data_IF_267347397880
#
_entry.id   IF_267347397880
#
_cell.length_a   1.000
_cell.length_b   1.000
_cell.length_c   1.000
_cell.angle_alpha   90.00
_cell.angle_beta   90.00
_cell.angle_gamma   90.00
#
_symmetry.space_group_name_H-M   'P 1'
#
loop_
_entity.id
_entity.type
_entity.pdbx_description
1 polymer ?
#
# COMPACT_ATOMS: atom_id res chain seq x y z
N UNK A 1 9.83 5.64 3.36
CA UNK A 1 8.93 4.44 3.69
C UNK A 1 7.32 4.91 2.91
N UNK A 2 7.69 3.98 1.73
CA UNK A 2 6.33 3.70 1.01
C UNK A 2 5.32 3.49 1.50
N UNK A 3 5.44 2.35 2.69
CA UNK A 3 4.35 1.72 3.58
C UNK A 3 3.73 2.73 4.17
N UNK A 4 4.23 3.44 4.94
CA UNK A 4 3.24 4.28 5.65
C UNK A 4 2.53 5.61 4.94
N UNK A 5 3.19 5.89 3.65
CA UNK A 5 1.89 6.77 2.67
C UNK A 5 0.79 6.09 2.15
N UNK A 6 0.31 4.61 2.46
CA UNK A 6 -0.49 3.98 1.84
C UNK A 6 -0.17 3.79 0.42
N UNK A 7 -0.80 2.62 -0.21
CA UNK A 7 -0.61 2.78 -1.61
C UNK A 7 -0.83 3.82 -2.21
N UNK A 8 0.36 4.46 -2.90
CA UNK A 8 -0.02 5.85 -3.69
C UNK A 8 0.15 6.05 -5.21
N UNK A 9 1.12 4.65 -5.60
CA UNK A 9 1.50 4.79 -6.07
C UNK A 9 0.55 3.76 -7.32
N UNK A 10 0.03 3.99 -8.79
CA UNK A 10 -0.66 3.50 -9.34
C UNK A 10 -0.40 2.34 -9.93
N UNK A 11 -0.35 0.77 -9.77
CA UNK A 11 -0.30 -0.10 -10.07
C UNK A 11 -0.56 0.06 -11.88
N UNK A 12 -1.49 -0.08 -12.35
CA UNK A 12 -2.19 0.48 -13.59
C UNK A 12 -1.16 1.54 -14.60
N UNK A 13 -0.72 2.22 -13.88
CA UNK A 13 0.00 3.35 -14.70
C UNK A 13 1.55 2.83 -14.22
N UNK A 14 2.37 2.02 -13.52
CA UNK A 14 3.63 1.97 -13.44
C UNK A 14 3.83 0.78 -14.44
N UNK A 15 5.44 0.98 -14.62
CA UNK A 15 6.34 0.74 -15.70
C UNK A 15 7.66 0.26 -15.16
N UNK A 16 8.60 -1.18 -15.24
CA UNK A 16 8.77 -1.74 -14.80
C UNK A 16 10.46 -1.91 -15.86
N UNK A 17 11.14 -1.30 -15.68
CA UNK A 17 12.67 -2.03 -16.08
C UNK A 17 13.28 -3.65 -15.54
N UNK A 18 12.84 -4.38 -16.94
CA UNK A 18 13.12 -5.88 -16.76
C UNK A 18 14.08 -6.33 -15.89
N UNK A 19 15.16 -5.43 -16.50
CA UNK A 19 16.16 -5.93 -16.30
C UNK A 19 17.04 -5.82 -14.98
N UNK A 20 16.06 -4.90 -14.35
CA UNK A 20 16.51 -4.35 -12.91
C UNK A 20 15.44 -5.15 -11.79
N UNK A 21 14.32 -6.00 -12.37
CA UNK A 21 13.52 -6.10 -11.67
C UNK A 21 13.25 -7.75 -11.66
N UNK A 22 12.14 -8.32 -12.82
CA UNK A 22 12.01 -9.71 -13.31
C UNK A 22 13.53 -10.06 -13.38
N UNK A 23 14.39 -10.16 -14.03
CA UNK A 23 15.70 -10.59 -14.41
C UNK A 23 16.41 -10.87 -13.37
N UNK A 24 15.82 -10.01 -11.89
CA UNK A 24 16.45 -10.19 -10.65
C UNK A 24 15.91 -10.95 -9.61
N UNK A 25 15.28 -11.70 -10.30
CA UNK A 25 14.01 -12.45 -9.69
C UNK A 25 12.73 -11.71 -8.38
N UNK A 26 12.50 -10.44 -8.53
CA UNK A 26 11.41 -9.67 -7.77
C UNK A 26 10.44 -9.90 -8.94
N UNK A 27 9.12 -10.81 -8.61
CA UNK A 27 8.21 -11.08 -8.63
C UNK A 27 7.28 -11.05 -7.63
N UNK A 28 6.12 -10.93 -8.16
CA UNK A 28 5.12 -9.99 -7.20
C UNK A 28 4.84 -11.58 -5.99
N UNK A 29 4.09 -11.28 -5.02
CA UNK A 29 4.41 -11.97 -4.00
C UNK A 29 2.49 -13.17 -3.68
N UNK A 30 1.96 -13.96 -4.66
CA UNK A 30 0.85 -14.58 -4.58
C UNK A 30 0.19 -14.75 -3.27
N UNK A 31 0.40 -15.02 -2.12
CA UNK A 31 -0.08 -14.48 -0.96
C UNK A 31 -0.59 -13.23 -0.51
N UNK A 32 -0.04 -12.35 -1.09
CA UNK A 32 -0.98 -11.30 -1.26
C UNK A 32 -2.21 -10.95 -2.34
N UNK A 33 -3.10 -10.76 -1.72
CA UNK A 33 -4.24 -10.95 -2.40
C UNK A 33 -4.81 -9.52 -3.11
N UNK A 34 -5.07 -8.86 -2.12
CA UNK A 34 -5.40 -7.74 -2.06
C UNK A 34 -4.88 -6.29 -2.33
N UNK A 35 -3.71 -6.28 -1.63
CA UNK A 35 -2.49 -5.57 -1.88
C UNK A 35 -1.32 -5.80 -2.19
N UNK A 36 -1.05 -6.86 -3.36
CA UNK A 36 0.33 -7.27 -3.91
C UNK A 36 0.98 -6.34 -4.59
N UNK A 37 0.72 -5.08 -5.12
CA UNK A 37 1.21 -4.51 -5.53
C UNK A 37 1.73 -3.23 -4.34
N UNK A 38 1.32 -3.41 -3.52
CA UNK A 38 1.43 -2.63 -1.89
C UNK A 38 2.36 -2.97 -1.90
N UNK A 39 2.79 -4.88 -1.65
CA UNK A 39 4.14 -5.50 -1.03
C UNK A 39 4.98 -5.31 -1.98
N UNK A 40 4.79 -5.09 -3.41
CA UNK A 40 5.97 -5.27 -4.49
C UNK A 40 6.55 -3.93 -4.52
N UNK A 41 5.71 -3.01 -4.72
CA UNK A 41 6.65 -1.09 -4.60
C UNK A 41 7.29 -1.29 -3.30
N UNK A 42 6.94 -1.75 -1.29
CA UNK A 42 7.52 -1.19 -0.47
C UNK A 42 8.63 -2.68 -0.50
N UNK A 43 8.90 -3.95 -1.24
CA UNK A 43 10.19 -4.56 -1.42
C UNK A 43 11.27 -4.21 -2.34
N UNK A 44 10.49 -3.40 -3.86
CA UNK A 44 11.30 -2.87 -4.35
C UNK A 44 12.27 -1.32 -3.97
N UNK A 45 11.53 -1.00 -3.47
CA UNK A 45 12.05 0.35 -2.15
C UNK A 45 12.97 -0.10 -0.82
N UNK A 46 12.86 -1.40 -0.50
CA UNK A 46 13.57 -2.03 0.26
C UNK A 46 14.87 -2.37 -0.23
N UNK A 47 14.67 -3.57 -1.53
CA UNK A 47 15.85 -3.41 -2.25
C UNK A 47 16.43 -2.21 -2.67
N UNK A 48 16.36 -1.29 -2.69
CA UNK A 48 17.46 0.39 -3.49
C UNK A 48 16.60 0.71 -4.41
N UNK A 49 15.18 -0.07 -4.87
CA UNK A 49 15.04 0.46 -6.72
C UNK A 49 14.17 1.43 -6.07
N UNK A 50 14.54 2.61 -7.46
CA UNK A 50 13.96 4.14 -7.06
C UNK A 50 12.70 4.15 -8.14
N UNK A 51 11.85 4.92 -7.77
CA UNK A 51 10.80 5.46 -8.70
C UNK A 51 10.67 6.56 -8.82
N UNK A 52 10.24 7.10 -10.20
CA UNK A 52 10.54 8.34 -10.66
C UNK A 52 8.98 8.55 -10.87
N UNK A 53 8.58 10.02 -11.00
CA UNK A 53 7.28 10.35 -10.97
C UNK A 53 7.04 11.12 -12.36
N UNK A 54 6.45 10.54 -13.50
CA UNK A 54 5.52 10.85 -14.58
C UNK A 54 4.45 11.89 -14.23
N UNK A 55 4.38 12.99 -14.07
CA UNK A 55 3.17 14.02 -14.33
C UNK A 55 2.20 14.05 -15.64
N UNK A 56 1.79 12.30 -15.98
CA UNK A 56 0.88 11.81 -17.26
C UNK A 56 -0.31 11.38 -16.78
N UNK A 57 -1.50 11.76 -17.22
CA UNK A 57 -2.40 10.68 -16.79
C UNK A 57 -2.62 9.54 -17.79
N UNK A 58 -1.96 8.71 -17.64
CA UNK A 58 -1.77 7.33 -18.33
C UNK A 58 -3.03 6.11 -18.66
N UNK A 59 -3.71 6.00 -17.40
CA UNK A 59 -4.33 4.77 -16.93
C UNK A 59 -5.79 5.78 -16.04
N UNK A 60 -6.34 4.76 -15.76
CA UNK A 60 -7.80 5.01 -14.49
C UNK A 60 -8.32 3.47 -14.19
N UNK A 61 -8.75 4.00 -13.28
CA UNK A 61 -9.79 2.70 -12.29
C UNK A 61 -10.77 2.97 -12.19
N UNK A 62 -11.95 1.62 -12.50
CA UNK A 62 -13.40 1.97 -12.91
C UNK A 62 -13.54 1.06 -11.68
N UNK A 63 -13.70 2.02 -10.34
CA UNK A 63 -14.75 1.61 -9.17
C UNK A 63 -15.82 1.22 -9.66
N UNK A 64 -16.10 -0.54 -8.88
CA UNK A 64 -17.62 -1.00 -9.26
C UNK A 64 -17.68 -1.72 -7.49
N UNK A 65 -18.90 -2.20 -7.69
CA UNK A 65 -19.23 -2.61 -6.16
C UNK A 65 -18.69 -4.10 -5.79
N UNK A 66 -18.58 -5.29 -6.84
CA UNK A 66 -17.67 -6.32 -6.91
C UNK A 66 -16.13 -5.96 -6.75
N UNK A 67 -15.39 -4.85 -6.56
CA UNK A 67 -14.33 -4.18 -6.11
C UNK A 67 -13.67 -4.81 -4.96
N UNK A 68 -12.67 -5.96 -5.14
CA UNK A 68 -12.11 -7.03 -4.27
C UNK A 68 -11.93 -6.10 -2.91
N UNK A 69 -11.56 -4.75 -2.75
CA UNK A 69 -11.24 -4.29 -1.76
C UNK A 69 -12.47 -3.23 -1.39
N UNK A 70 -13.66 -3.27 -2.22
CA UNK A 70 -14.31 -2.56 -0.94
C UNK A 70 -15.71 -3.47 -0.42
N UNK A 71 -15.84 -4.41 -1.18
CA UNK A 71 -17.37 -5.85 -1.39
C UNK A 71 -17.32 -6.05 0.28
N UNK A 72 -16.29 -5.58 1.42
CA UNK A 72 -16.79 -6.17 3.11
C UNK A 72 -16.54 -4.79 3.67
N UNK A 73 -16.54 -4.30 2.96
CA UNK A 73 -16.31 -2.88 3.81
C UNK A 73 -17.56 -2.64 4.50
N UNK A 74 -17.77 -2.39 6.11
CA UNK A 74 -18.68 -2.25 6.69
C UNK A 74 -19.87 -3.18 6.30
N UNK A 75 -19.57 -3.88 5.95
CA UNK A 75 -20.81 -5.69 6.41
C UNK A 75 -20.67 -6.02 7.92
N UNK A 76 -21.62 -6.88 8.36
CA UNK A 76 -21.64 -7.52 9.82
C UNK A 76 -21.72 -8.80 10.28
N UNK A 77 -21.83 -9.19 9.01
CA UNK A 77 -21.85 -10.99 9.26
C UNK A 77 -20.36 -11.58 8.97
N UNK A 78 -20.16 -12.45 10.05
CA UNK A 78 -18.88 -13.05 10.23
C UNK A 78 -17.78 -13.25 8.74
N UNK A 79 -18.29 -13.80 8.10
CA UNK A 79 -17.73 -14.65 7.01
C UNK A 79 -17.03 -12.69 6.24
N UNK A 80 -17.96 -11.80 5.84
CA UNK A 80 -17.35 -10.25 5.28
C UNK A 80 -16.19 -9.90 6.30
N UNK A 81 -16.54 -10.01 7.86
CA UNK A 81 -15.61 -9.22 8.38
C UNK A 81 -14.37 -10.27 8.83
N UNK A 82 -14.47 -10.98 8.60
CA UNK A 82 -13.59 -12.38 8.42
C UNK A 82 -12.71 -11.91 7.33
N UNK A 83 -12.82 -11.87 6.11
CA UNK A 83 -12.07 -11.37 4.52
C UNK A 83 -12.01 -10.14 5.34
N UNK A 84 -12.71 -8.86 5.43
CA UNK A 84 -12.08 -7.60 5.55
C UNK A 84 -10.88 -7.80 6.66
N UNK A 85 -10.57 -8.58 7.91
CA UNK A 85 -9.94 -8.44 8.01
C UNK A 85 -8.54 -8.80 7.54
N UNK A 86 -8.64 -10.19 7.37
CA UNK A 86 -7.51 -10.76 6.04
C UNK A 86 -6.96 -9.50 5.42
N UNK A 87 -7.74 -8.88 4.96
CA UNK A 87 -7.60 -7.73 3.41
C UNK A 87 -6.61 -6.68 4.27
N UNK A 88 -7.02 -6.41 5.81
CA UNK A 88 -6.47 -5.39 6.99
C UNK A 88 -4.67 -5.69 6.82
N UNK A 89 -4.98 -7.19 7.23
CA UNK A 89 -3.40 -8.23 7.57
C UNK A 89 -2.16 -8.16 6.81
N UNK A 90 -3.06 -8.34 5.14
CA UNK A 90 -1.83 -8.18 4.23
C UNK A 90 -1.84 -6.31 4.59
N UNK A 91 -2.24 -5.14 4.56
CA UNK A 91 -0.97 -4.06 4.51
C UNK A 91 -0.54 -3.87 5.68
N UNK A 92 -1.28 -4.76 7.03
CA UNK A 92 0.21 -4.46 8.18
C UNK A 92 1.43 -5.39 8.35
N UNK A 93 0.97 -6.33 7.48
CA UNK A 93 2.29 -7.45 7.33
C UNK A 93 3.32 -6.47 6.32
N UNK A 94 2.79 -5.87 5.38
CA UNK A 94 4.08 -4.73 4.48
C UNK A 94 4.58 -3.14 5.76
N UNK A 95 3.57 -3.02 6.59
CA UNK A 95 4.66 -2.20 7.15
C UNK A 95 5.08 -2.49 8.38
N UNK A 96 5.07 -4.07 8.78
CA UNK A 96 5.68 -4.66 10.05
C UNK A 96 7.08 -5.13 9.11
N UNK A 97 6.96 -5.10 8.55
CA UNK A 97 8.39 -5.40 7.53
C UNK A 97 9.33 -4.12 6.60
N UNK A 98 8.37 -3.33 6.13
CA UNK A 98 8.68 -2.40 5.36
C UNK A 98 9.12 -0.88 5.97
N UNK A 99 8.19 -0.96 6.85
CA UNK A 99 7.44 0.19 7.67
C UNK A 99 8.19 0.62 9.03
N UNK A 100 7.40 1.69 9.84
CA UNK A 100 7.99 1.85 11.19
C UNK A 100 7.43 0.41 11.63
N UNK A 101 8.58 0.18 12.63
CA UNK A 101 8.19 -0.75 13.48
C UNK A 101 9.00 -0.12 14.84
N UNK A 102 8.65 0.36 15.84
CA UNK A 102 9.03 0.95 17.40
C UNK A 102 8.99 -0.05 18.29
N UNK A 103 7.98 -1.22 18.56
CA UNK A 103 7.71 -2.09 19.62
C UNK A 103 7.38 -4.04 18.66
N UNK A 104 7.84 -4.58 19.63
CA UNK A 104 6.94 -5.73 19.56
C UNK A 104 5.69 -6.30 19.61
N UNK A 105 5.39 -5.41 20.26
CA UNK A 105 3.94 -5.31 20.38
C UNK A 105 3.15 -4.72 19.33
N UNK A 106 1.82 -5.60 18.54
CA UNK A 106 1.30 -5.71 17.63
C UNK A 106 0.16 -4.32 17.96
N UNK A 107 -0.34 -3.84 18.79
CA UNK A 107 -1.18 -3.33 19.20
C UNK A 107 -0.54 -1.69 19.43
N UNK A 108 0.89 -1.55 20.46
CA UNK A 108 1.56 -0.38 19.90
C UNK A 108 1.90 -0.01 18.88
N UNK A 109 2.03 -0.77 18.16
CA UNK A 109 2.47 -0.29 16.32
C UNK A 109 1.34 -0.01 15.55
N UNK A 110 -0.10 -0.73 15.89
CA UNK A 110 -1.33 -0.04 15.54
C UNK A 110 -1.27 1.05 16.22
N UNK A 111 -1.06 1.88 17.75
CA UNK A 111 -1.28 3.20 17.79
C UNK A 111 -0.15 4.33 16.89
N UNK A 112 0.59 3.68 16.89
CA UNK A 112 2.05 4.58 16.21
C UNK A 112 1.58 4.89 14.61
N UNK A 113 0.96 3.55 13.97
CA UNK A 113 0.16 3.50 12.43
C UNK A 113 -0.76 4.61 12.12
N UNK A 114 -1.66 4.46 13.57
CA UNK A 114 -2.55 6.17 13.82
C UNK A 114 -2.52 6.97 13.39
N UNK A 115 -1.00 7.31 14.58
CA UNK A 115 -0.36 8.57 14.61
C UNK A 115 -0.32 9.20 13.36
N UNK A 116 1.08 8.06 12.49
CA UNK A 116 1.48 8.47 11.46
C UNK A 116 0.61 8.78 9.99
N UNK A 117 -0.36 7.53 10.30
CA UNK A 117 -1.86 8.18 9.29
C UNK A 117 -2.14 9.50 9.29
N UNK A 118 -2.54 10.36 10.16
CA UNK A 118 -3.02 11.45 10.37
C UNK A 118 -1.73 12.57 10.22
N UNK A 119 -0.79 12.08 10.42
CA UNK A 119 0.46 12.95 10.08
C UNK A 119 0.59 13.20 9.06
N UNK A 120 1.18 11.90 7.95
CA UNK A 120 1.09 12.08 6.13
C UNK A 120 -0.48 12.61 5.69
N UNK A 121 -1.55 12.57 6.46
CA UNK A 121 -2.50 13.24 5.64
C UNK A 121 -2.36 14.64 5.89
N UNK A 122 -1.98 15.41 6.94
CA UNK A 122 -1.93 16.72 7.54
C UNK A 122 -0.48 17.52 6.65
N UNK A 123 0.55 16.29 6.30
CA UNK A 123 1.02 17.07 5.15
C UNK A 123 1.25 16.87 4.20
N UNK A 124 0.46 15.90 3.32
CA UNK A 124 -0.63 16.25 2.07
C UNK A 124 -1.62 16.97 1.94
N UNK A 125 -2.39 17.76 2.88
CA UNK A 125 -2.72 18.56 2.55
C UNK A 125 -2.20 19.93 2.93
N UNK A 126 -1.17 20.68 3.69
CA UNK A 126 -0.10 21.27 3.38
C UNK A 126 0.79 21.33 1.87
N UNK A 127 1.31 20.56 1.88
CA UNK A 127 1.73 20.21 0.70
C UNK A 127 1.03 20.23 -0.53
N UNK A 128 -0.87 20.41 -0.44
CA UNK A 128 -1.44 21.13 -1.57
C UNK A 128 -1.79 22.56 -1.90
N UNK A 129 -1.68 22.99 -0.59
CA UNK A 129 -1.99 24.25 -0.52
C UNK A 129 -0.73 24.59 -0.98
N UNK A 130 0.39 24.33 -0.89
CA UNK A 130 1.97 24.80 -1.42
C UNK A 130 1.94 25.16 -3.00
N UNK A 131 1.92 23.73 -3.47
CA UNK A 131 1.56 23.47 -4.51
C UNK A 131 0.31 23.63 -5.55
N UNK A 132 -0.16 24.79 -5.37
CA UNK A 132 -1.67 25.32 -6.06
C UNK A 132 -1.10 26.57 -6.58
#
# INVERSE_FOLDING_TARGET
MIANHGCYIASTATFFRRSTTIDEGHLLNIAFRSVMDGEYFCRLSAAGKRFAYLPLALADFRLHDRSISQRNIGKKDIDSVLAHQKQLAESRAIRRVYGVRLFEDEMLNGIVEGVLYHVYRLKKGILRFLNR
#
